data_IF_970513673438
#
_entry.id   IF_970513673438
#
_cell.length_a   1.000
_cell.length_b   1.000
_cell.length_c   1.000
_cell.angle_alpha   90.00
_cell.angle_beta   90.00
_cell.angle_gamma   90.00
#
_symmetry.space_group_name_H-M   'P 1'
#
loop_
_entity.id
_entity.type
_entity.pdbx_description
1 polymer ?
#
# COMPACT_ATOMS: atom_id res chain seq x y z
N UNK A 1 -1.94 -35.72 -22.39
CA UNK A 1 -2.78 -34.59 -21.85
C UNK A 1 -2.75 -34.54 -19.76
N UNK A 2 -2.04 -33.50 -19.77
CA UNK A 2 -1.64 -32.64 -18.44
C UNK A 2 -2.87 -32.12 -17.74
N UNK A 3 -3.63 -32.54 -17.52
CA UNK A 3 -5.05 -31.79 -16.40
C UNK A 3 -4.38 -30.43 -15.73
N UNK A 4 -3.95 -29.33 -15.90
CA UNK A 4 -3.17 -28.73 -14.90
C UNK A 4 -4.46 -28.39 -13.77
N UNK A 5 -3.96 -29.02 -12.67
CA UNK A 5 -4.17 -28.97 -10.75
C UNK A 5 -4.82 -27.53 -10.98
N UNK A 6 -5.97 -27.92 -11.70
CA UNK A 6 -7.32 -26.40 -11.18
C UNK A 6 -6.80 -26.14 -9.71
N UNK A 7 -6.55 -24.66 -9.40
CA UNK A 7 -6.03 -24.16 -8.63
C UNK A 7 -7.96 -23.90 -7.51
N UNK A 8 -8.33 -25.02 -7.00
CA UNK A 8 -9.24 -25.04 -6.49
C UNK A 8 -9.25 -24.51 -4.95
N UNK A 9 -10.16 -23.84 -4.57
CA UNK A 9 -9.77 -22.54 -4.18
C UNK A 9 -9.30 -21.85 -4.07
N UNK A 10 -9.45 -20.35 -4.19
CA UNK A 10 -9.17 -18.90 -3.62
C UNK A 10 -8.24 -18.86 -1.88
N UNK A 11 -7.03 -19.73 -2.07
CA UNK A 11 -6.26 -19.42 -0.95
C UNK A 11 -6.15 -18.44 -0.55
N UNK A 12 -6.98 -17.96 0.07
CA UNK A 12 -6.92 -16.19 0.67
C UNK A 12 -6.28 -16.49 1.72
N UNK A 13 -6.32 -17.62 3.02
CA UNK A 13 -5.29 -17.72 3.71
C UNK A 13 -4.15 -18.34 3.31
N UNK A 14 -3.57 -18.75 2.03
CA UNK A 14 -2.33 -18.87 1.19
C UNK A 14 -1.76 -17.24 0.87
N UNK A 15 -2.66 -16.19 0.05
CA UNK A 15 -1.91 -15.12 -0.50
C UNK A 15 -2.14 -14.03 0.76
N UNK A 16 -2.89 -14.78 1.86
CA UNK A 16 -2.82 -13.52 2.92
C UNK A 16 -1.40 -13.47 3.88
N UNK A 17 -0.91 -15.34 4.06
CA UNK A 17 0.05 -15.71 4.44
C UNK A 17 1.20 -15.09 3.43
N UNK A 18 1.43 -15.35 1.91
CA UNK A 18 2.35 -15.18 1.30
C UNK A 18 2.55 -13.52 1.58
N UNK A 19 1.80 -12.91 1.31
CA UNK A 19 1.83 -11.30 1.49
C UNK A 19 2.16 -10.72 2.80
N UNK A 20 1.75 -11.40 3.78
CA UNK A 20 2.37 -11.30 5.29
C UNK A 20 3.87 -11.59 5.41
N UNK A 21 3.93 -13.18 4.89
CA UNK A 21 5.50 -13.20 4.54
C UNK A 21 6.39 -12.40 3.72
N UNK A 22 6.16 -11.39 2.79
CA UNK A 22 6.67 -11.01 1.65
C UNK A 22 6.33 -9.58 1.74
N UNK A 23 5.89 -9.13 3.45
CA UNK A 23 6.03 -7.28 3.76
C UNK A 23 6.39 -7.69 4.93
N UNK A 24 6.03 -8.89 5.67
CA UNK A 24 6.83 -9.04 7.10
C UNK A 24 7.84 -9.71 7.67
N UNK A 25 8.17 -10.42 6.61
CA UNK A 25 9.52 -10.98 6.85
C UNK A 25 11.21 -10.03 6.44
N UNK A 26 10.68 -9.12 5.47
CA UNK A 26 11.91 -8.31 5.53
C UNK A 26 11.74 -7.13 6.27
N UNK A 27 10.53 -7.04 6.86
CA UNK A 27 10.69 -5.77 8.02
C UNK A 27 10.92 -5.97 8.87
N UNK A 28 10.89 -7.61 9.10
CA UNK A 28 11.08 -7.82 10.56
C UNK A 28 12.72 -8.35 10.00
N UNK A 29 13.47 -8.75 8.97
CA UNK A 29 14.77 -8.58 8.69
C UNK A 29 15.65 -7.62 8.89
N UNK A 30 14.63 -6.12 8.34
CA UNK A 30 15.50 -5.07 8.73
C UNK A 30 15.45 -4.59 10.26
N UNK A 31 14.91 -4.88 10.78
CA UNK A 31 14.65 -4.47 12.33
C UNK A 31 15.39 -5.11 12.85
N UNK A 32 15.57 -6.62 12.51
CA UNK A 32 16.79 -7.66 13.27
C UNK A 32 17.91 -7.16 13.05
N UNK A 33 17.94 -6.74 11.51
CA UNK A 33 19.62 -5.83 10.72
C UNK A 33 20.02 -4.58 11.72
N UNK A 34 19.37 -4.08 12.15
CA UNK A 34 19.35 -3.07 12.77
C UNK A 34 19.77 -2.84 14.43
N UNK A 35 18.94 -3.70 15.44
CA UNK A 35 19.30 -4.33 16.52
C UNK A 35 20.92 -5.07 16.52
N UNK A 36 21.36 -5.87 15.65
CA UNK A 36 22.44 -6.77 15.50
C UNK A 36 23.04 -5.45 15.21
N UNK A 37 23.48 -4.53 14.47
CA UNK A 37 24.17 -4.00 14.23
C UNK A 37 24.36 -2.66 15.17
N UNK A 38 23.48 -2.60 16.39
CA UNK A 38 23.57 -2.16 17.52
C UNK A 38 24.22 -2.05 18.13
N UNK A 39 23.86 -3.78 18.82
CA UNK A 39 24.37 -4.73 19.37
C UNK A 39 26.02 -5.06 19.51
N UNK A 40 26.18 -4.78 17.84
CA UNK A 40 27.95 -4.97 17.49
C UNK A 40 28.85 -4.14 18.03
N UNK A 41 28.20 -2.46 17.59
CA UNK A 41 28.69 -0.95 18.06
C UNK A 41 28.55 -1.05 19.56
N UNK A 42 28.03 -1.33 20.55
CA UNK A 42 27.61 -1.28 21.27
C UNK A 42 28.95 -2.27 22.37
N UNK A 43 29.14 -3.68 21.58
CA UNK A 43 30.39 -4.40 22.15
C UNK A 43 31.22 -3.84 21.52
N UNK A 44 31.83 -3.26 20.61
CA UNK A 44 33.01 -2.62 20.00
C UNK A 44 33.27 -1.30 21.24
N UNK A 45 32.06 -0.47 21.18
CA UNK A 45 32.50 0.92 22.46
C UNK A 45 32.87 0.36 23.28
N UNK A 46 32.58 -1.27 24.22
CA UNK A 46 32.62 -1.37 25.59
C UNK A 46 34.00 -2.19 25.31
N UNK A 47 34.44 -2.45 23.95
CA UNK A 47 35.84 -3.41 23.80
C UNK A 47 37.22 -2.04 23.67
N UNK A 48 36.09 -0.97 23.57
CA UNK A 48 37.43 0.68 23.10
C UNK A 48 37.42 0.97 24.70
N UNK A 49 37.10 0.52 25.49
CA UNK A 49 37.04 1.26 26.85
C UNK A 49 38.55 0.55 27.00
N UNK A 50 39.31 1.75 27.18
CA UNK A 50 40.87 1.51 27.36
C UNK A 50 41.22 0.80 28.54
N UNK A 51 41.41 -0.15 29.03
CA UNK A 51 42.05 -0.80 30.65
C UNK A 51 42.91 -0.39 31.13
N UNK A 52 43.72 1.11 30.29
CA UNK A 52 44.88 1.75 30.47
C UNK A 52 44.30 2.94 31.71
N UNK A 53 43.45 3.65 31.72
CA UNK A 53 42.96 4.44 32.66
C UNK A 53 43.27 4.66 33.78
N UNK A 54 43.74 3.60 34.50
CA UNK A 54 43.72 3.47 36.46
C UNK A 54 45.10 2.90 36.28
N UNK A 55 46.23 3.02 35.28
CA UNK A 55 47.45 3.04 35.55
C UNK A 55 47.68 4.55 36.00
N UNK A 56 46.89 5.81 35.41
CA UNK A 56 47.74 7.00 35.41
C UNK A 56 47.50 7.75 36.47
N UNK A 57 47.20 6.91 37.53
CA UNK A 57 46.82 7.63 39.11
C UNK A 57 48.28 7.95 39.38
N UNK A 58 49.39 8.85 39.59
CA UNK A 58 50.69 9.31 40.23
C UNK A 58 50.56 9.00 41.48
N UNK A 59 51.11 8.28 41.95
CA UNK A 59 51.50 8.19 43.46
C UNK A 59 52.51 9.20 43.66
N UNK A 60 51.30 10.71 45.14
CA UNK A 60 52.04 11.50 44.72
C UNK A 60 52.85 11.16 45.98
N UNK A 61 54.09 11.71 46.33
CA UNK A 61 54.87 11.03 47.06
C UNK A 61 54.60 12.58 48.06
N UNK A 62 54.64 12.97 49.62
CA UNK A 62 54.46 13.56 50.51
C UNK A 62 55.31 14.76 50.84
N UNK A 63 54.92 15.76 50.52
CA UNK A 63 55.81 16.95 50.68
C UNK A 63 55.31 17.98 51.72
N UNK A 64 56.60 17.40 52.86
CA UNK A 64 56.25 18.63 54.29
C UNK A 64 56.97 19.99 53.82
N UNK A 65 56.93 20.89 54.57
CA UNK A 65 56.82 22.33 54.93
C UNK A 65 55.41 23.26 54.20
N UNK A 66 54.88 24.02 55.16
CA UNK A 66 55.26 24.84 55.65
C UNK A 66 55.25 26.02 54.83
N UNK A 67 55.14 27.30 54.70
CA UNK A 67 54.38 28.12 55.64
C UNK A 67 53.61 29.55 54.71
N UNK A 68 52.78 30.44 55.34
CA UNK A 68 52.56 31.80 54.76
C UNK A 68 51.55 31.71 53.63
N UNK A 69 50.33 32.40 54.13
CA UNK A 69 49.70 33.49 53.69
C UNK A 69 48.18 33.45 52.63
N UNK A 70 47.43 33.71 53.30
CA UNK A 70 46.00 33.84 52.42
C UNK A 70 46.04 34.20 51.44
N UNK A 71 46.08 34.02 50.18
CA UNK A 71 45.05 33.95 48.44
C UNK A 71 43.85 33.60 48.59
N UNK A 72 42.66 33.83 48.33
CA UNK A 72 41.69 33.35 48.37
C UNK A 72 41.53 33.46 46.28
N UNK A 73 42.11 32.02 46.18
CA UNK A 73 41.82 31.59 44.81
C UNK A 73 40.33 30.79 44.52
N UNK A 74 39.56 31.54 44.43
CA UNK A 74 38.20 30.86 44.04
C UNK A 74 38.52 30.11 43.08
N UNK A 75 38.43 28.81 43.33
CA UNK A 75 38.83 28.08 42.52
C UNK A 75 37.12 27.75 41.76
N UNK A 76 36.73 28.37 40.71
CA UNK A 76 35.82 28.34 39.85
C UNK A 76 35.81 26.46 39.36
N UNK A 77 34.66 26.16 40.41
CA UNK A 77 34.39 24.75 39.43
C UNK A 77 33.92 24.75 37.82
N UNK A 78 34.61 24.57 37.46
CA UNK A 78 34.17 24.36 35.74
C UNK A 78 34.07 22.62 35.76
N UNK A 79 33.37 22.20 35.82
CA UNK A 79 32.38 20.88 35.05
C UNK A 79 31.63 20.46 35.64
N UNK A 80 30.26 20.70 35.62
CA UNK A 80 29.21 19.37 35.57
C UNK A 80 28.48 19.81 34.44
N UNK A 81 28.59 19.79 33.22
CA UNK A 81 28.18 19.67 31.94
C UNK A 81 27.41 18.04 31.76
N UNK A 82 26.62 18.08 32.69
CA UNK A 82 25.72 16.70 32.31
C UNK A 82 25.09 16.17 30.57
N UNK A 83 26.71 16.04 29.92
CA UNK A 83 26.31 15.19 28.36
C UNK A 83 25.33 13.68 28.69
N UNK A 84 24.51 13.83 28.97
CA UNK A 84 23.89 12.82 29.23
C UNK A 84 22.46 12.22 28.08
N UNK A 85 21.93 13.44 28.17
CA UNK A 85 20.18 13.57 27.80
C UNK A 85 20.05 13.97 26.03
N UNK A 86 21.21 14.18 25.28
CA UNK A 86 20.55 14.64 23.92
C UNK A 86 20.37 13.80 23.18
N UNK A 87 21.09 12.21 23.19
CA UNK A 87 20.83 11.27 22.66
C UNK A 87 19.86 10.29 22.45
N UNK A 88 19.07 10.50 23.30
CA UNK A 88 17.49 9.78 23.56
C UNK A 88 16.39 10.19 22.69
N UNK A 89 16.48 11.26 22.30
CA UNK A 89 15.14 11.92 21.48
C UNK A 89 15.05 12.14 20.20
N UNK A 90 16.55 12.16 19.65
CA UNK A 90 16.58 11.84 17.83
C UNK A 90 16.57 10.11 17.63
N UNK A 91 16.61 8.94 18.74
CA UNK A 91 16.82 7.84 17.89
C UNK A 91 14.98 7.48 18.07
N UNK A 92 14.23 7.85 18.85
CA UNK A 92 12.79 7.48 19.04
C UNK A 92 12.43 8.32 17.65
N UNK A 93 12.36 9.32 16.93
CA UNK A 93 12.47 10.19 15.62
C UNK A 93 12.62 9.07 14.43
N UNK A 94 13.77 9.12 14.15
CA UNK A 94 14.35 8.05 13.58
C UNK A 94 13.65 6.97 12.98
N UNK A 95 13.57 5.92 14.53
CA UNK A 95 12.67 4.60 14.22
C UNK A 95 11.52 5.04 13.71
N UNK A 96 10.51 6.23 14.44
CA UNK A 96 9.30 6.40 13.91
C UNK A 96 8.79 6.55 12.03
N UNK A 97 10.10 7.64 11.96
CA UNK A 97 10.13 7.72 10.58
C UNK A 97 10.29 6.95 9.33
N UNK A 98 11.30 5.90 10.14
CA UNK A 98 11.69 4.73 9.17
C UNK A 98 10.17 4.02 9.31
N UNK A 99 9.98 3.41 10.34
CA UNK A 99 8.21 2.81 10.34
C UNK A 99 7.40 3.32 9.50
N UNK A 100 6.87 4.50 9.84
CA UNK A 100 6.01 5.40 8.52
C UNK A 100 7.25 5.22 7.06
N UNK A 101 7.93 5.50 6.83
CA UNK A 101 8.62 4.91 5.05
C UNK A 101 8.35 3.94 5.45
N UNK A 102 8.30 2.59 5.62
CA UNK A 102 8.51 1.38 5.24
C UNK A 102 6.84 0.97 5.20
N UNK A 103 5.82 1.87 6.20
CA UNK A 103 4.48 1.81 6.06
C UNK A 103 3.99 2.06 4.47
N UNK A 104 4.44 3.46 4.52
CA UNK A 104 4.03 3.39 2.93
C UNK A 104 4.42 3.06 1.46
N UNK A 105 5.76 2.73 1.92
CA UNK A 105 6.12 1.89 0.57
C UNK A 105 5.67 0.70 0.69
N UNK A 106 5.27 -0.04 1.77
CA UNK A 106 4.08 -1.11 1.37
C UNK A 106 2.87 -1.09 0.79
N UNK A 107 2.21 0.00 1.56
CA UNK A 107 0.94 0.76 0.75
C UNK A 107 0.92 1.04 -0.54
N UNK A 108 1.94 1.22 -1.05
CA UNK A 108 2.13 1.78 -2.74
C UNK A 108 2.29 0.52 -2.98
N UNK A 109 3.15 -0.44 -2.87
CA UNK A 109 3.57 -1.78 -3.56
C UNK A 109 2.13 -2.45 -3.22
N UNK A 110 1.33 -2.73 -1.94
CA UNK A 110 0.07 -3.51 -2.31
C UNK A 110 -1.20 -2.43 -3.21
N UNK A 111 -1.25 -1.24 -3.30
CA UNK A 111 -1.70 -0.04 -4.04
C UNK A 111 -1.01 -0.60 -5.76
N UNK A 112 0.07 -0.79 -6.01
CA UNK A 112 0.13 -0.86 -7.72
C UNK A 112 0.15 -2.49 -7.99
N UNK A 113 0.08 -3.38 -6.72
CA UNK A 113 0.01 -5.17 -7.36
C UNK A 113 -2.08 -5.76 -7.04
N UNK A 114 -2.62 -4.38 -6.50
CA UNK A 114 -4.16 -4.99 -6.38
C UNK A 114 -5.35 -3.41 -7.00
N UNK A 115 -4.39 -2.43 -7.09
CA UNK A 115 -5.16 -1.41 -7.44
C UNK A 115 -5.05 -0.92 -8.90
N UNK A 116 -4.07 -0.95 -9.75
CA UNK A 116 -3.46 -1.18 -11.40
C UNK A 116 -4.60 -1.77 -11.89
N UNK A 117 -4.68 -0.32 -13.16
CA UNK A 117 -5.69 -1.77 -14.42
C UNK A 117 -5.08 -2.94 -14.55
N UNK A 118 -3.68 -2.52 -15.03
CA UNK A 118 -2.96 -4.09 -15.53
C UNK A 118 -3.24 -4.89 -14.27
N UNK A 119 -3.60 -4.76 -12.72
CA UNK A 119 -3.48 -5.68 -11.96
C UNK A 119 -5.17 -6.61 -12.29
N UNK A 120 -5.69 -5.68 -12.69
CA UNK A 120 -7.46 -6.22 -12.86
C UNK A 120 -7.52 -7.31 -14.15
N UNK A 121 -6.97 -6.42 -15.10
CA UNK A 121 -7.07 -6.38 -16.59
C UNK A 121 -6.33 -7.83 -16.86
N UNK A 122 -4.80 -8.32 -15.91
CA UNK A 122 -4.52 -9.39 -15.84
C UNK A 122 -5.15 -10.64 -15.12
N UNK A 123 -5.72 -10.44 -14.49
CA UNK A 123 -6.93 -11.72 -13.43
C UNK A 123 -8.28 -11.95 -14.11
N UNK A 124 -8.66 -10.81 -15.35
CA UNK A 124 -10.14 -10.88 -16.13
C UNK A 124 -9.41 -11.95 -17.44
N UNK A 125 -8.12 -11.57 -17.45
CA UNK A 125 -7.56 -12.33 -19.21
C UNK A 125 -7.20 -13.76 -17.97
N UNK A 126 -6.72 -13.80 -17.25
CA UNK A 126 -6.92 -15.33 -16.97
C UNK A 126 -8.01 -15.95 -16.91
N UNK A 127 -9.09 -14.98 -16.09
CA UNK A 127 -10.16 -16.03 -15.42
C UNK A 127 -10.91 -16.13 -17.35
N UNK A 128 -10.94 -15.54 -18.09
CA UNK A 128 -12.28 -15.72 -19.26
C UNK A 128 -11.33 -14.56 -20.53
N UNK A 129 -10.64 -13.64 -20.49
CA UNK A 129 -10.53 -13.09 -21.64
C UNK A 129 -9.56 -13.59 -22.22
N UNK A 130 -8.77 -14.78 -21.92
CA UNK A 130 -8.17 -15.27 -22.95
C UNK A 130 -8.66 -16.19 -24.14
N UNK A 131 -9.73 -15.63 -23.93
CA UNK A 131 -10.69 -15.84 -24.77
C UNK A 131 -11.27 -14.74 -26.36
N UNK A 132 -10.10 -13.78 -25.72
CA UNK A 132 -10.63 -12.80 -27.08
C UNK A 132 -9.32 -12.73 -27.39
N UNK A 133 -8.45 -13.23 -27.06
CA UNK A 133 -7.24 -13.46 -27.69
C UNK A 133 -6.94 -13.98 -29.07
N UNK A 134 -5.73 -13.06 -30.05
CA UNK A 134 -5.75 -13.71 -31.46
C UNK A 134 -5.13 -15.29 -31.53
N UNK A 135 -4.22 -15.37 -30.45
CA UNK A 135 -3.70 -16.39 -30.49
C UNK A 135 -4.17 -18.07 -30.44
N UNK A 136 -5.26 -17.56 -29.45
CA UNK A 136 -6.14 -18.79 -28.80
C UNK A 136 -7.38 -18.81 -29.65
N UNK A 137 -7.26 -18.30 -30.72
CA UNK A 137 -8.75 -18.23 -30.98
C UNK A 137 -9.51 -17.42 -30.88
N UNK A 138 -9.87 -16.09 -31.23
CA UNK A 138 -11.07 -15.35 -30.55
C UNK A 138 -12.06 -15.45 -30.78
N UNK A 139 -13.08 -16.19 -29.74
CA UNK A 139 -14.35 -16.46 -29.39
C UNK A 139 -15.11 -15.02 -28.90
N UNK A 140 -15.82 -14.91 -29.18
CA UNK A 140 -17.16 -13.61 -28.84
C UNK A 140 -17.76 -13.78 -27.68
N UNK A 141 -17.14 -12.84 -26.34
CA UNK A 141 -17.71 -12.84 -25.39
C UNK A 141 -18.76 -11.98 -25.07
N UNK A 142 -19.79 -12.25 -24.53
CA UNK A 142 -20.75 -11.00 -23.67
C UNK A 142 -20.61 -11.39 -22.69
N UNK A 143 -20.44 -10.67 -21.87
CA UNK A 143 -20.70 -10.27 -20.45
C UNK A 143 -21.66 -10.12 -19.63
N UNK A 144 -22.28 -11.28 -19.45
CA UNK A 144 -23.95 -11.61 -19.26
C UNK A 144 -24.55 -10.67 -17.68
N UNK A 145 -23.51 -10.23 -16.78
CA UNK A 145 -23.84 -9.25 -15.38
C UNK A 145 -22.76 -8.81 -14.97
N UNK A 146 -22.71 -7.75 -14.33
CA UNK A 146 -22.14 -6.65 -13.84
C UNK A 146 -22.80 -5.72 -13.39
N UNK A 147 -22.34 -5.54 -12.11
CA UNK A 147 -23.28 -3.82 -11.37
C UNK A 147 -22.36 -3.22 -10.34
N UNK A 148 -23.16 -2.41 -9.78
CA UNK A 148 -22.64 -1.74 -8.70
C UNK A 148 -23.40 -0.39 -8.36
N UNK A 149 -23.49 -0.14 -6.79
CA UNK A 149 -24.41 1.00 -6.64
C UNK A 149 -23.26 2.02 -6.33
N UNK A 150 -22.02 2.18 -6.48
CA UNK A 150 -20.85 3.30 -5.90
C UNK A 150 -20.16 2.96 -7.62
N UNK A 151 -19.55 4.37 -7.38
CA UNK A 151 -18.42 4.79 -8.38
C UNK A 151 -17.15 4.34 -7.87
N UNK A 152 -16.81 3.00 -7.48
CA UNK A 152 -16.03 2.42 -7.24
C UNK A 152 -14.34 2.44 -8.45
N UNK A 153 -13.36 2.15 -8.27
CA UNK A 153 -11.88 1.58 -8.41
C UNK A 153 -12.11 0.83 -9.50
N UNK A 154 -13.26 -0.47 -8.82
CA UNK A 154 -13.47 -1.44 -9.65
C UNK A 154 -14.09 -1.12 -10.75
N UNK A 155 -15.62 -0.05 -10.82
CA UNK A 155 -16.08 -0.10 -11.84
C UNK A 155 -15.68 0.89 -12.82
N UNK A 156 -14.80 1.23 -12.86
CA UNK A 156 -13.49 2.32 -13.67
C UNK A 156 -13.01 0.89 -14.26
N UNK A 157 -12.26 0.46 -13.90
CA UNK A 157 -11.36 -0.64 -13.85
C UNK A 157 -12.61 -1.41 -15.22
N UNK A 158 -13.38 -1.99 -15.04
CA UNK A 158 -14.40 -2.66 -16.05
C UNK A 158 -15.01 -2.06 -16.83
N UNK A 159 -15.46 -0.76 -16.93
CA UNK A 159 -15.34 -0.05 -17.94
C UNK A 159 -14.23 0.17 -19.29
N UNK A 160 -13.04 0.49 -18.21
CA UNK A 160 -12.04 0.54 -19.10
C UNK A 160 -11.69 -0.87 -19.78
N UNK A 161 -12.10 -1.92 -19.49
CA UNK A 161 -12.04 -3.68 -19.87
C UNK A 161 -12.83 -3.65 -20.77
N UNK A 162 -14.32 -3.39 -20.66
CA UNK A 162 -15.24 -3.83 -21.91
C UNK A 162 -14.87 -2.61 -22.86
N UNK A 163 -14.44 -1.57 -23.01
CA UNK A 163 -14.22 -0.55 -23.73
C UNK A 163 -13.11 -0.75 -24.98
N UNK A 164 -11.57 -1.40 -23.76
CA UNK A 164 -10.57 -2.11 -24.87
C UNK A 164 -10.60 -2.88 -25.36
N UNK A 165 -11.10 -3.93 -25.17
CA UNK A 165 -11.61 -5.06 -25.59
C UNK A 165 -12.84 -5.35 -26.83
N UNK A 166 -13.78 -4.04 -26.90
CA UNK A 166 -14.88 -4.52 -27.57
C UNK A 166 -16.20 -5.56 -26.86
N UNK A 167 -16.03 -5.50 -26.10
CA UNK A 167 -17.07 -6.52 -25.69
C UNK A 167 -18.71 -5.70 -25.44
N UNK A 168 -19.49 -6.99 -25.77
CA UNK A 168 -20.87 -6.36 -25.53
C UNK A 168 -21.50 -7.15 -24.12
N UNK A 169 -21.81 -6.54 -23.55
CA UNK A 169 -22.76 -6.68 -22.19
C UNK A 169 -24.26 -6.54 -21.53
N UNK A 170 -24.40 -7.31 -20.97
CA UNK A 170 -26.12 -7.01 -20.16
C UNK A 170 -25.76 -6.50 -19.20
N UNK A 171 -25.99 -4.93 -18.47
CA UNK A 171 -26.17 -4.57 -17.17
C UNK A 171 -26.94 -5.18 -16.33
N UNK A 172 -26.79 -6.03 -14.72
CA UNK A 172 -27.23 -5.80 -14.25
C UNK A 172 -27.47 -4.60 -12.43
N UNK A 173 -28.61 -4.29 -12.63
CA UNK A 173 -30.08 -4.28 -13.65
C UNK A 173 -30.56 -2.55 -13.81
N UNK A 174 -31.55 -3.35 -14.70
CA UNK A 174 -32.40 -2.03 -14.82
C UNK A 174 -33.70 -1.89 -13.63
N UNK A 175 -33.84 -2.87 -12.82
CA UNK A 175 -34.49 -2.87 -12.13
C UNK A 175 -34.10 -1.97 -10.53
N UNK A 176 -35.51 -1.30 -9.97
CA UNK A 176 -35.41 -0.37 -8.85
C UNK A 176 -35.72 -1.50 -7.93
N UNK A 177 -36.03 -2.79 -7.76
CA UNK A 177 -36.69 -3.21 -6.80
C UNK A 177 -36.10 -4.86 -7.36
N UNK A 178 -35.53 -5.55 -6.02
CA UNK A 178 -35.09 -7.16 -6.70
C UNK A 178 -36.15 -8.07 -6.89
N UNK A 179 -36.91 -7.60 -5.87
CA UNK A 179 -38.47 -8.55 -5.59
C UNK A 179 -39.25 -6.95 -4.70
N UNK A 180 -41.22 -7.56 -4.46
CA UNK A 180 -41.30 -6.62 -4.31
C UNK A 180 -41.11 -5.95 -2.91
N UNK A 181 -41.24 -4.98 -2.93
CA UNK A 181 -40.78 -3.72 -1.90
C UNK A 181 -39.25 -4.23 -1.26
N UNK A 182 -38.25 -4.60 -2.08
CA UNK A 182 -36.96 -4.66 -1.85
C UNK A 182 -35.96 -3.55 -2.70
N UNK A 183 -35.49 -2.76 -2.35
CA UNK A 183 -34.54 -2.21 -3.35
C UNK A 183 -33.42 -2.61 -3.83
N UNK A 184 -33.46 -2.34 -4.95
CA UNK A 184 -32.23 -3.18 -5.96
C UNK A 184 -31.48 -1.92 -5.82
N UNK A 185 -30.31 -1.78 -5.55
CA UNK A 185 -29.10 -0.64 -5.11
C UNK A 185 -28.49 -0.88 -6.16
N UNK A 186 -28.40 -1.54 -7.05
CA UNK A 186 -27.70 -1.83 -8.36
C UNK A 186 -28.53 -1.53 -9.11
N UNK A 187 -29.72 -1.18 -9.40
CA UNK A 187 -30.60 -0.33 -10.10
C UNK A 187 -30.09 0.58 -11.29
N UNK A 188 -30.50 0.74 -11.74
CA UNK A 188 -30.55 1.93 -13.28
C UNK A 188 -31.56 2.88 -12.31
N UNK A 189 -32.97 1.86 -12.15
CA UNK A 189 -34.06 2.82 -12.15
C UNK A 189 -34.16 3.10 -10.41
N UNK A 190 -34.69 3.88 -9.48
CA UNK A 190 -35.40 3.50 -8.15
C UNK A 190 -36.53 2.44 -8.22
N UNK A 191 -36.90 2.30 -7.16
CA UNK A 191 -38.68 1.54 -6.75
C UNK A 191 -39.73 2.63 -8.18
N UNK A 192 -39.74 3.29 -8.27
CA UNK A 192 -40.79 3.73 -8.97
C UNK A 192 -40.51 3.39 -10.59
N UNK A 193 -39.62 3.05 -11.15
CA UNK A 193 -39.27 2.84 -12.26
C UNK A 193 -39.21 3.71 -13.70
N UNK A 194 -39.41 4.99 -13.08
CA UNK A 194 -39.33 6.22 -13.52
C UNK A 194 -38.01 6.82 -13.26
N UNK A 195 -37.63 7.19 -12.05
CA UNK A 195 -36.35 8.19 -11.62
C UNK A 195 -34.95 7.36 -12.09
N UNK A 196 -34.42 7.88 -12.70
CA UNK A 196 -32.88 7.81 -12.65
C UNK A 196 -32.31 7.31 -10.94
N UNK A 197 -31.43 5.87 -10.62
CA UNK A 197 -30.91 5.95 -9.51
C UNK A 197 -29.59 6.87 -9.33
N UNK A 198 -28.83 6.47 -10.41
CA UNK A 198 -27.70 6.77 -10.16
C UNK A 198 -27.29 7.88 -11.55
N UNK A 199 -27.32 8.92 -11.65
CA UNK A 199 -26.60 9.86 -13.29
C UNK A 199 -25.44 9.47 -13.49
N UNK A 200 -24.70 9.21 -12.98
CA UNK A 200 -23.19 8.89 -13.35
C UNK A 200 -23.10 7.82 -13.98
N UNK A 201 -23.70 6.44 -13.53
CA UNK A 201 -23.46 5.39 -13.80
C UNK A 201 -24.34 5.29 -15.22
N UNK A 202 -25.74 5.43 -15.43
CA UNK A 202 -26.32 5.63 -16.68
C UNK A 202 -25.75 6.47 -17.94
N UNK A 203 -24.90 7.37 -17.30
CA UNK A 203 -24.04 8.38 -18.46
C UNK A 203 -22.63 7.56 -18.79
N UNK A 204 -22.01 6.71 -17.83
CA UNK A 204 -21.06 5.83 -18.17
C UNK A 204 -20.92 5.24 -19.41
N UNK A 205 -22.20 4.30 -18.69
CA UNK A 205 -22.68 3.34 -19.23
C UNK A 205 -23.18 3.38 -20.96
N UNK A 206 -24.13 4.82 -21.03
CA UNK A 206 -23.86 5.11 -22.72
C UNK A 206 -22.93 5.51 -23.12
N UNK A 207 -21.61 6.46 -22.38
CA UNK A 207 -20.84 6.11 -22.87
C UNK A 207 -20.04 5.19 -23.53
N UNK A 208 -19.59 4.49 -23.20
CA UNK A 208 -19.30 2.56 -23.40
C UNK A 208 -19.94 2.50 -24.89
N UNK A 209 -21.04 2.58 -24.71
CA UNK A 209 -21.98 2.22 -26.09
C UNK A 209 -22.05 2.87 -27.09
N UNK A 210 -21.15 3.38 -27.02
CA UNK A 210 -21.02 4.71 -28.66
C UNK A 210 -22.28 5.51 -28.59
N UNK A 211 -23.32 5.43 -28.15
CA UNK A 211 -24.63 6.34 -28.73
C UNK A 211 -24.45 7.35 -28.66
N UNK A 212 -23.32 8.18 -28.18
CA UNK A 212 -23.04 9.59 -28.39
C UNK A 212 -22.41 10.18 -29.82
N UNK A 213 -22.11 8.96 -30.15
CA UNK A 213 -21.13 9.35 -31.71
C UNK A 213 -21.89 9.00 -32.55
N UNK A 214 -23.04 7.82 -32.58
CA UNK A 214 -24.11 7.59 -33.43
C UNK A 214 -25.78 9.02 -33.58
N UNK A 215 -25.69 9.40 -32.73
CA UNK A 215 -26.44 10.66 -32.52
C UNK A 215 -26.10 11.78 -33.72
N UNK A 216 -24.40 11.96 -33.65
CA UNK A 216 -24.36 13.25 -34.65
C UNK A 216 -23.93 12.87 -36.28
N UNK A 217 -23.83 11.74 -36.52
CA UNK A 217 -23.72 11.39 -37.74
C UNK A 217 -25.23 11.07 -38.75
N UNK A 218 -26.07 11.48 -38.21
CA UNK A 218 -27.53 10.88 -38.43
C UNK A 218 -27.87 11.78 -39.12
N UNK A 219 -27.59 13.32 -38.89
CA UNK A 219 -28.26 14.76 -39.57
C UNK A 219 -27.53 14.52 -41.04
N UNK A 220 -27.45 14.21 -41.80
CA UNK A 220 -26.55 14.35 -43.07
C UNK A 220 -27.99 13.87 -43.68
N UNK A 221 -28.15 15.14 -44.80
CA UNK A 221 -28.89 15.84 -45.98
C UNK A 221 -29.90 14.56 -46.96
N UNK A 222 -30.80 14.63 -46.61
CA UNK A 222 -31.95 14.37 -48.12
C UNK A 222 -32.10 15.42 -48.31
N UNK A 223 -31.29 15.67 -49.62
CA UNK A 223 -31.13 16.61 -51.26
C UNK A 223 -31.99 15.68 -51.88
#
# INVERSE_FOLDING_TARGET
KVFPAFVQTCDFTGLMVATICAVFAPTLALVSLVLWMRAVFLGFMQYLEPADLRRLQPNSPGSRYADESPHDLQVSTCASWSSGQVKHCQTVRCAFLLAVCVAFSGLAVMWEEYGSYEAFERELDFKWGFLLSADTGKAPVWLGEFGTNTESLWWKHMLTYLQKHDLDFAYWSINGEKYNGVDESFGLYKENFVDVRHPWKLQQLQTIMNITAASSESGGSIS
#
